data_IF_879784859541
#
_entry.id   IF_879784859541
#
_cell.length_a   1.000
_cell.length_b   1.000
_cell.length_c   1.000
_cell.angle_alpha   90.00
_cell.angle_beta   90.00
_cell.angle_gamma   90.00
#
_symmetry.space_group_name_H-M   'P 1'
#
loop_
_entity.id
_entity.type
_entity.pdbx_description
1 polymer ?
#
# COMPACT_ATOMS: atom_id res chain seq x y z
N UNK A 1 8.55 14.33 -2.40
CA UNK A 1 9.17 13.08 -1.72
C UNK A 1 8.78 12.08 -2.70
N UNK A 2 7.39 12.11 -3.31
CA UNK A 2 7.45 10.90 -4.17
C UNK A 2 8.28 10.57 -5.57
N UNK A 3 8.56 11.94 -5.88
CA UNK A 3 9.18 12.03 -7.07
C UNK A 3 10.93 12.16 -6.89
N UNK A 4 11.33 11.97 -5.88
CA UNK A 4 12.61 11.90 -5.90
C UNK A 4 12.97 10.53 -5.91
N UNK A 5 12.07 9.45 -5.61
CA UNK A 5 12.36 7.90 -6.30
C UNK A 5 13.15 7.86 -7.03
N UNK A 6 12.48 8.50 -8.36
CA UNK A 6 13.56 8.43 -9.30
C UNK A 6 14.90 8.96 -9.72
N UNK A 7 14.90 10.13 -9.22
CA UNK A 7 16.48 10.45 -8.82
C UNK A 7 17.72 9.62 -7.83
N UNK A 8 16.73 8.95 -6.41
CA UNK A 8 17.33 8.07 -5.57
C UNK A 8 17.80 7.18 -6.60
N UNK A 9 16.89 6.50 -7.17
CA UNK A 9 17.12 5.15 -7.55
C UNK A 9 18.05 4.96 -9.30
N UNK A 10 17.72 5.71 -9.77
CA UNK A 10 18.29 5.83 -10.87
C UNK A 10 19.02 6.78 -11.13
N UNK A 11 19.72 8.00 -10.75
CA UNK A 11 20.92 8.94 -10.87
C UNK A 11 22.09 8.35 -10.25
N UNK A 12 21.97 7.19 -9.16
CA UNK A 12 23.13 7.10 -8.27
C UNK A 12 23.08 5.29 -8.63
N UNK A 13 24.61 4.93 -8.78
CA UNK A 13 24.87 3.60 -9.20
C UNK A 13 25.10 2.89 -8.18
N UNK A 14 25.11 3.39 -6.63
CA UNK A 14 25.05 2.40 -5.68
C UNK A 14 23.50 2.26 -5.38
N UNK A 15 22.67 2.94 -6.04
CA UNK A 15 21.36 2.55 -5.18
C UNK A 15 20.51 1.32 -6.12
N UNK A 16 21.06 1.65 -7.51
CA UNK A 16 20.91 0.77 -9.00
C UNK A 16 21.00 -0.79 -8.69
N UNK A 17 22.82 -0.80 -8.12
CA UNK A 17 22.71 -2.21 -8.33
C UNK A 17 22.84 -2.82 -6.65
N UNK A 18 22.11 -2.22 -5.74
CA UNK A 18 21.54 -3.15 -4.36
C UNK A 18 20.00 -3.09 -4.36
N UNK A 19 19.80 -2.06 -5.48
CA UNK A 19 18.02 -2.06 -5.73
C UNK A 19 17.49 -3.59 -6.26
N UNK A 20 17.72 -4.54 -5.58
CA UNK A 20 17.14 -6.18 -6.36
C UNK A 20 17.14 -6.42 -4.60
N UNK A 21 16.53 -8.54 -5.34
CA UNK A 21 16.24 -9.00 -4.39
C UNK A 21 17.55 -9.71 -3.77
N UNK A 22 18.80 -9.41 -4.32
CA UNK A 22 19.85 -10.01 -3.31
C UNK A 22 20.48 -8.97 -2.35
N UNK A 23 19.68 -8.15 -2.20
CA UNK A 23 20.05 -7.29 -1.30
C UNK A 23 19.04 -6.77 -0.46
N UNK A 24 17.78 -6.38 -0.72
CA UNK A 24 16.63 -6.28 -0.01
C UNK A 24 15.76 -7.19 0.07
N UNK A 25 15.89 -7.52 1.79
CA UNK A 25 15.08 -8.48 2.48
C UNK A 25 13.31 -7.95 2.41
N UNK A 26 12.95 -6.78 2.46
CA UNK A 26 11.80 -6.49 2.00
C UNK A 26 11.85 -4.76 1.85
N UNK A 27 10.35 -4.52 1.38
CA UNK A 27 10.11 -2.73 1.27
C UNK A 27 8.74 -2.73 2.21
N UNK A 28 8.68 -1.65 2.56
CA UNK A 28 7.46 -1.40 3.65
C UNK A 28 7.19 -0.01 3.36
N UNK A 29 5.81 -0.18 2.76
CA UNK A 29 4.92 1.06 2.12
C UNK A 29 3.76 1.19 3.80
N UNK A 30 4.25 2.42 4.00
CA UNK A 30 2.97 2.86 5.51
C UNK A 30 2.46 4.16 5.10
N UNK A 31 1.17 4.33 5.25
CA UNK A 31 -0.06 5.32 5.83
C UNK A 31 -0.43 4.81 6.54
N UNK A 32 0.05 6.42 8.05
CA UNK A 32 -0.72 5.95 8.83
C UNK A 32 -1.27 7.59 9.05
N UNK A 33 -2.83 7.72 9.93
CA UNK A 33 -3.45 8.41 9.82
C UNK A 33 -3.77 8.77 11.47
N UNK A 34 -4.10 9.77 12.13
CA UNK A 34 -4.35 10.06 13.66
C UNK A 34 -5.69 10.31 13.28
N UNK A 35 -6.67 10.53 12.56
CA UNK A 35 -7.76 10.65 12.56
C UNK A 35 -8.88 9.77 12.24
N UNK A 36 -10.24 9.79 12.95
CA UNK A 36 -11.19 8.93 12.84
C UNK A 36 -11.56 8.89 11.15
N UNK A 37 -12.80 8.23 11.00
CA UNK A 37 -13.61 8.68 10.13
C UNK A 37 -14.14 9.82 9.80
N UNK A 38 -14.34 10.34 10.65
CA UNK A 38 -15.00 11.67 10.73
C UNK A 38 -16.33 11.72 10.42
N UNK A 39 -16.61 13.42 9.42
CA UNK A 39 -17.75 13.18 9.07
C UNK A 39 -18.20 12.14 7.37
N UNK A 40 -16.83 11.35 7.33
CA UNK A 40 -17.25 10.62 6.11
C UNK A 40 -17.71 9.17 6.09
N UNK A 41 -18.12 8.77 6.96
CA UNK A 41 -19.00 7.63 7.68
C UNK A 41 -19.78 7.09 6.77
N UNK A 42 -20.45 7.61 6.38
CA UNK A 42 -21.52 6.71 5.16
C UNK A 42 -21.29 6.58 3.39
N UNK A 43 -19.35 7.43 3.28
CA UNK A 43 -18.97 6.86 2.61
C UNK A 43 -17.74 5.76 2.53
N UNK A 44 -17.16 6.07 3.77
CA UNK A 44 -16.17 5.17 4.50
C UNK A 44 -16.18 3.57 4.13
N UNK A 45 -17.57 3.78 5.11
CA UNK A 45 -18.47 2.35 5.39
C UNK A 45 -18.53 1.16 3.85
N UNK A 46 -18.41 1.79 2.43
CA UNK A 46 -18.75 0.79 1.46
C UNK A 46 -17.16 0.75 0.87
N UNK A 47 -16.18 1.77 0.94
CA UNK A 47 -14.82 1.51 0.59
C UNK A 47 -13.98 1.10 1.81
N UNK A 48 -13.56 1.11 2.81
CA UNK A 48 -12.47 0.58 3.97
C UNK A 48 -11.75 1.37 3.32
N UNK A 49 -10.57 0.67 4.08
CA UNK A 49 -8.72 1.24 4.22
C UNK A 49 -8.70 0.55 2.69
N UNK A 50 -9.07 -0.43 2.65
CA UNK A 50 -8.53 -1.16 0.93
C UNK A 50 -8.83 -0.15 -0.25
N UNK A 51 -9.64 0.31 -0.49
CA UNK A 51 -10.07 0.66 -1.41
C UNK A 51 -10.06 2.50 -1.40
N UNK A 52 -9.75 2.56 -0.17
CA UNK A 52 -9.38 4.64 -0.46
C UNK A 52 -7.90 4.74 -0.09
N UNK A 53 -7.24 3.60 0.32
CA UNK A 53 -5.77 3.79 0.22
C UNK A 53 -4.96 3.42 -0.24
N UNK A 54 -5.14 1.42 0.01
CA UNK A 54 -4.27 0.60 -0.74
C UNK A 54 -4.37 0.69 -2.41
N UNK A 55 -5.49 0.33 -2.94
CA UNK A 55 -5.76 -0.01 -4.33
C UNK A 55 -4.96 1.32 -5.45
N UNK A 56 -5.25 2.32 -4.53
CA UNK A 56 -4.43 3.49 -5.21
C UNK A 56 -2.99 4.12 -4.82
N UNK A 57 -3.19 4.95 -3.91
CA UNK A 57 -1.56 5.46 -3.25
C UNK A 57 -0.89 4.38 -3.22
N UNK A 58 -1.22 3.24 -2.20
CA UNK A 58 -0.37 2.19 -1.54
C UNK A 58 0.31 1.24 -3.20
N UNK A 59 -0.48 1.09 -3.98
CA UNK A 59 -0.32 0.06 -5.04
C UNK A 59 0.54 1.28 -6.37
N UNK A 60 0.35 2.68 -6.77
CA UNK A 60 1.01 3.56 -6.98
C UNK A 60 2.36 3.70 -6.75
N UNK A 61 2.55 3.86 -5.42
CA UNK A 61 3.83 3.75 -4.74
C UNK A 61 4.92 2.23 -5.02
N UNK A 62 4.40 1.40 -4.96
CA UNK A 62 4.70 0.10 -4.83
C UNK A 62 5.09 0.05 -6.32
N UNK A 63 4.24 0.59 -7.61
CA UNK A 63 5.12 0.50 -8.99
C UNK A 63 5.67 1.07 -8.77
N UNK A 64 6.03 2.07 -8.24
CA UNK A 64 7.57 3.23 -8.92
C UNK A 64 8.73 2.90 -8.31
N UNK A 65 8.70 2.00 -6.95
CA UNK A 65 9.18 1.34 -5.79
C UNK A 65 9.94 -0.08 -6.90
N UNK A 66 8.85 -0.67 -7.25
CA UNK A 66 9.38 -1.93 -8.16
C UNK A 66 9.41 -2.02 -9.70
N UNK A 67 9.66 -1.20 -10.12
CA UNK A 67 9.60 -1.14 -11.81
C UNK A 67 10.94 -1.19 -11.98
N UNK A 68 11.27 -1.33 -13.44
CA UNK A 68 12.68 -1.09 -13.57
C UNK A 68 12.90 0.15 -14.29
N UNK A 69 14.31 0.11 -14.09
CA UNK A 69 14.72 1.86 -15.21
C UNK A 69 13.79 2.25 -15.99
N UNK A 70 13.37 2.84 -16.47
CA UNK A 70 12.38 2.97 -17.47
C UNK A 70 13.41 3.43 -19.20
N UNK A 71 13.12 3.09 -20.36
CA UNK A 71 13.75 3.56 -21.52
C UNK A 71 14.42 5.03 -21.00
N UNK A 72 13.35 5.84 -21.14
CA UNK A 72 13.68 7.13 -21.24
C UNK A 72 12.21 7.55 -19.85
N UNK A 73 12.46 9.12 -18.99
CA UNK A 73 11.96 9.69 -18.38
C UNK A 73 10.86 10.29 -18.47
N UNK A 74 10.36 9.81 -20.07
CA UNK A 74 9.29 10.36 -20.35
C UNK A 74 7.81 9.57 -19.85
N UNK A 75 6.53 10.78 -19.64
CA UNK A 75 5.43 10.21 -18.74
C UNK A 75 5.29 8.72 -19.99
N UNK A 76 5.31 8.16 -20.90
CA UNK A 76 4.78 6.99 -21.58
C UNK A 76 5.62 5.55 -20.85
N UNK A 77 6.84 5.93 -21.09
CA UNK A 77 7.68 4.83 -20.68
C UNK A 77 8.11 4.35 -19.60
N UNK A 78 8.27 5.66 -18.28
CA UNK A 78 7.80 5.24 -16.81
C UNK A 78 6.10 4.69 -16.46
N UNK A 79 4.85 5.11 -17.57
CA UNK A 79 3.73 4.07 -17.26
C UNK A 79 4.13 2.59 -18.01
N UNK A 80 4.92 2.53 -18.86
CA UNK A 80 5.00 0.98 -19.25
C UNK A 80 5.54 0.54 -18.20
N UNK A 81 6.44 0.96 -17.73
CA UNK A 81 7.20 -0.06 -16.30
C UNK A 81 6.18 -0.19 -15.33
N UNK A 82 5.67 0.71 -14.99
CA UNK A 82 4.48 1.30 -13.97
C UNK A 82 3.28 -0.31 -13.86
N UNK A 83 2.87 -0.42 -15.48
CA UNK A 83 2.08 -1.42 -15.76
C UNK A 83 2.70 -2.71 -15.95
N UNK A 84 3.97 -2.66 -16.35
CA UNK A 84 4.66 -4.21 -16.02
C UNK A 84 4.89 -4.42 -14.66
N UNK A 85 4.92 -3.74 -13.67
CA UNK A 85 5.16 -4.18 -12.46
C UNK A 85 3.34 -4.60 -12.19
N UNK A 86 2.62 -4.36 -11.83
CA UNK A 86 1.13 -4.35 -12.02
C UNK A 86 0.98 -5.77 -12.71
N UNK A 87 1.21 -6.25 -13.99
CA UNK A 87 1.03 -7.47 -14.51
C UNK A 87 1.93 -8.31 -14.18
N UNK A 88 2.55 -8.25 -13.31
CA UNK A 88 3.46 -9.47 -12.40
C UNK A 88 3.54 -9.27 -10.93
N UNK A 89 1.95 -8.71 -10.68
CA UNK A 89 1.95 -8.79 -9.07
C UNK A 89 1.00 -10.45 -9.19
N UNK A 90 1.79 -10.78 -8.23
CA UNK A 90 1.27 -12.27 -7.79
C UNK A 90 -0.22 -12.12 -6.91
N UNK A 91 -1.14 -12.53 -7.46
CA UNK A 91 -2.83 -13.27 -7.19
C UNK A 91 -2.91 -14.14 -6.50
N UNK A 92 -2.78 -14.36 -5.15
CA UNK A 92 -2.53 -14.96 -4.03
C UNK A 92 -4.21 -15.89 -4.00
N UNK A 93 -3.99 -17.34 -3.55
CA UNK A 93 -5.27 -17.81 -3.35
C UNK A 93 -6.22 -17.18 -2.01
N UNK A 94 -7.51 -17.60 -2.63
CA UNK A 94 -7.95 -17.64 -0.67
C UNK A 94 -7.38 -17.50 0.56
N UNK A 95 -6.84 -18.88 0.18
CA UNK A 95 -5.85 -19.17 1.73
C UNK A 95 -4.48 -18.52 1.95
N UNK A 96 -4.02 -18.04 0.58
CA UNK A 96 -2.94 -17.36 0.82
C UNK A 96 -3.01 -15.85 1.45
N UNK A 97 -4.13 -15.21 1.13
CA UNK A 97 -5.10 -13.90 1.47
C UNK A 97 -5.17 -13.98 2.52
N UNK A 98 -5.55 -14.96 3.38
CA UNK A 98 -6.00 -14.84 5.25
C UNK A 98 -4.57 -14.87 5.78
N UNK A 99 -3.10 -15.66 5.05
CA UNK A 99 -1.84 -15.57 5.63
C UNK A 99 -1.30 -14.64 5.59
N UNK A 100 -1.38 -13.42 4.61
CA UNK A 100 -0.33 -12.84 4.00
C UNK A 100 -1.57 -11.03 4.05
N UNK A 101 -3.11 -11.02 4.39
CA UNK A 101 -3.61 -9.91 4.43
C UNK A 101 -4.09 -10.05 5.65
N UNK A 102 -3.91 -8.59 6.63
CA UNK A 102 -4.96 -8.41 7.74
C UNK A 102 -5.76 -7.17 7.74
N UNK A 103 -6.97 -7.68 8.27
CA UNK A 103 -8.01 -6.32 8.38
C UNK A 103 -8.33 -6.26 9.80
N UNK A 104 -8.32 -5.04 10.16
CA UNK A 104 -8.64 -3.86 11.32
C UNK A 104 -9.50 -3.34 11.46
N UNK A 105 -10.45 -2.79 12.55
CA UNK A 105 -11.44 -1.55 12.71
C UNK A 105 -11.12 -1.45 14.15
N UNK A 106 -10.79 0.25 14.49
CA UNK A 106 -10.30 0.47 15.57
C UNK A 106 -11.70 0.77 16.32
N UNK A 107 -11.64 0.83 17.46
CA UNK A 107 -12.28 0.30 18.83
C UNK A 107 -11.99 1.60 19.61
N UNK A 108 -12.88 2.01 20.39
CA UNK A 108 -13.24 2.99 21.34
C UNK A 108 -11.76 3.02 22.61
N UNK A 109 -11.00 3.91 22.89
CA UNK A 109 -10.05 4.19 23.13
C UNK A 109 -9.42 5.76 23.81
N UNK A 110 -8.08 6.08 24.42
CA UNK A 110 -7.71 6.73 24.66
C UNK A 110 -6.16 6.66 23.99
N UNK A 111 -6.17 7.52 23.36
CA UNK A 111 -4.74 8.30 22.65
C UNK A 111 -4.24 9.24 23.14
N UNK A 112 -3.04 9.18 23.36
CA UNK A 112 -2.44 10.75 23.91
C UNK A 112 -3.25 11.68 24.66
N UNK A 113 -4.25 11.30 25.44
CA UNK A 113 -5.15 11.94 26.35
C UNK A 113 -6.19 12.10 26.16
N UNK A 114 -6.53 12.23 24.57
CA UNK A 114 -8.29 12.27 23.83
C UNK A 114 -8.88 10.64 23.86
N UNK A 115 -10.19 11.07 24.20
CA UNK A 115 -10.86 9.57 23.98
C UNK A 115 -11.22 9.52 22.30
N UNK A 116 -11.68 8.78 21.93
CA UNK A 116 -12.30 7.98 20.72
C UNK A 116 -13.31 7.32 21.02
N UNK A 117 -14.24 6.99 19.86
CA UNK A 117 -15.35 6.30 20.04
C UNK A 117 -14.66 4.91 18.55
N UNK A 118 -15.57 4.26 19.13
CA UNK A 118 -15.52 2.75 17.94
C UNK A 118 -15.96 3.03 16.82
N UNK A 119 -15.69 2.62 15.62
CA UNK A 119 -15.79 3.10 14.64
C UNK A 119 -17.29 3.02 14.11
N UNK A 120 -17.81 2.03 14.53
CA UNK A 120 -19.30 1.18 14.46
C UNK A 120 -20.31 2.37 15.33
N UNK A 121 -19.55 3.17 16.00
CA UNK A 121 -20.19 4.73 17.11
C UNK A 121 -20.09 5.40 16.65
N UNK A 122 -19.29 5.51 15.36
CA UNK A 122 -19.47 6.46 14.44
C UNK A 122 -20.84 7.31 13.63
N UNK A 123 -20.95 8.86 13.52
CA UNK A 123 -22.16 9.14 12.68
C UNK A 123 -22.19 8.78 11.44
N UNK A 124 -23.35 8.41 10.48
CA UNK A 124 -23.46 7.29 9.43
C UNK A 124 -22.67 6.27 8.96
N UNK A 125 -22.40 5.09 10.61
CA UNK A 125 -21.60 4.32 10.10
C UNK A 125 -22.75 2.90 10.52
N UNK A 126 -22.89 2.15 9.75
CA UNK A 126 -23.71 1.11 10.11
C UNK A 126 -23.30 0.15 11.74
N UNK A 127 -23.99 0.05 12.84
CA UNK A 127 -23.42 -0.18 13.59
C UNK A 127 -23.01 -1.64 13.65
N UNK A 128 -23.50 -2.75 12.75
CA UNK A 128 -22.80 -4.47 12.51
C UNK A 128 -21.93 -3.70 11.60
N UNK A 129 -21.56 -3.18 10.49
CA UNK A 129 -20.37 -2.52 9.88
C UNK A 129 -19.04 -3.65 10.34
N UNK A 130 -19.03 -4.30 8.95
CA UNK A 130 -17.61 -5.03 8.75
C UNK A 130 -16.56 -4.88 7.91
N UNK A 131 -16.47 -3.18 7.95
CA UNK A 131 -15.68 -2.45 6.65
C UNK A 131 -14.13 -2.55 7.86
N UNK A 132 -12.88 -2.44 7.07
CA UNK A 132 -12.03 -2.31 7.61
C UNK A 132 -11.66 -0.78 7.68
N UNK A 133 -10.70 -0.05 9.03
CA UNK A 133 -10.16 0.97 8.79
C UNK A 133 -8.55 0.89 9.12
N UNK A 134 -7.93 -0.10 9.29
CA UNK A 134 -6.50 -0.77 8.76
C UNK A 134 -6.80 -2.04 8.16
N UNK A 135 -5.77 -2.38 7.16
CA UNK A 135 -5.46 -2.90 6.07
C UNK A 135 -3.60 -3.29 6.34
N UNK A 136 -3.33 -4.33 6.83
CA UNK A 136 -2.01 -5.14 6.35
C UNK A 136 -1.47 -5.87 5.49
N UNK A 137 -0.68 -6.00 4.87
CA UNK A 137 -0.25 -7.38 4.23
C UNK A 137 0.46 -7.41 3.42
N UNK A 138 1.26 -8.45 2.55
CA UNK A 138 2.20 -8.33 1.99
C UNK A 138 1.77 -9.01 0.15
N UNK A 139 2.33 -7.82 -0.72
CA UNK A 139 2.45 -8.01 -2.17
C UNK A 139 3.76 -8.16 -2.71
N UNK A 140 3.63 -8.78 -3.54
CA UNK A 140 4.88 -10.20 -4.43
C UNK A 140 5.30 -9.59 -5.65
N UNK A 141 6.03 -9.02 -6.17
CA UNK A 141 5.97 -8.89 -7.84
C UNK A 141 6.94 -9.63 -8.51
N UNK A 142 6.35 -10.81 -9.31
CA UNK A 142 7.03 -11.46 -9.75
C UNK A 142 7.91 -11.51 -11.29
N UNK A 143 9.13 -10.63 -10.97
CA UNK A 143 10.08 -10.15 -11.60
C UNK A 143 11.09 -10.56 -11.04
N UNK A 144 12.59 -10.72 -12.15
CA UNK A 144 13.89 -11.61 -11.70
C UNK A 144 14.56 -10.62 -10.47
N UNK A 145 14.00 -9.24 -10.56
CA UNK A 145 14.56 -8.12 -9.54
C UNK A 145 13.80 -8.03 -8.07
N UNK A 146 12.63 -8.58 -8.14
CA UNK A 146 12.02 -8.66 -6.92
C UNK A 146 10.98 -9.58 -6.29
N UNK A 147 11.25 -10.92 -7.45
CA UNK A 147 10.47 -12.19 -7.10
C UNK A 147 11.14 -12.46 -5.39
N UNK A 148 10.31 -13.19 -4.66
CA UNK A 148 10.47 -13.52 -3.26
C UNK A 148 10.72 -12.47 -2.62
N UNK A 149 10.55 -11.09 -2.86
CA UNK A 149 10.61 -9.85 -1.80
C UNK A 149 9.08 -9.54 -1.55
N UNK A 150 8.68 -9.66 0.00
CA UNK A 150 7.91 -8.72 0.11
C UNK A 150 7.75 -7.64 0.26
N UNK A 151 6.53 -7.02 -0.29
CA UNK A 151 6.38 -5.34 -0.25
C UNK A 151 5.00 -4.98 0.30
#
# INVERSE_FOLDING_TARGET
>A
MIQSIFAVRFANMIFENVWNREHIDNVQITFAERLGVEERGGYYDKSGALRDMVQNHTLQLLSLLAMDKPASFTKDDIRAEKIKVFKNLYHPSNEELKEHFIRGQYRSGKVDGMKYISYRSEPNVDPESMTETFASGAFFVDTDRFRDVPF
#
